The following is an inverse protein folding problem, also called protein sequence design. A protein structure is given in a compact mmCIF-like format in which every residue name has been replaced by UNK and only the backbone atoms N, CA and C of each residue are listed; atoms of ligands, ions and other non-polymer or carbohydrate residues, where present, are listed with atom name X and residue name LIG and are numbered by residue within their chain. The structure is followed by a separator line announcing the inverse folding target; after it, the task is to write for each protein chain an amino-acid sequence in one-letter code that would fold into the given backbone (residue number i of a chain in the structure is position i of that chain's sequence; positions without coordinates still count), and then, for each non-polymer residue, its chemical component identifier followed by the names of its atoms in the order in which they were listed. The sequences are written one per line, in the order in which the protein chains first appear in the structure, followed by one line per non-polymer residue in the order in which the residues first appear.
data_IF_427577331145
#
_entry.id   IF_427577331145
#
_cell.length_a   1.000
_cell.length_b   1.000
_cell.length_c   1.000
_cell.angle_alpha   90.00
_cell.angle_beta   90.00
_cell.angle_gamma   90.00
#
_symmetry.space_group_name_H-M   'P 1'
#
loop_
_entity.id
_entity.type
_entity.pdbx_description
1 polymer ?
#
# COMPACT_ATOMS: atom_id res chain seq x y z
N UNK A 1 20.62 9.61 -10.89
CA UNK A 1 19.69 8.77 -9.96
C UNK A 1 19.15 7.90 -10.96
N UNK A 2 19.69 6.91 -11.44
CA UNK A 2 19.29 5.75 -11.84
C UNK A 2 17.85 5.11 -11.09
N UNK A 3 17.08 5.24 -11.73
CA UNK A 3 15.27 4.64 -11.13
C UNK A 3 15.59 3.01 -11.23
N UNK A 4 15.15 2.49 -9.97
CA UNK A 4 15.30 1.23 -9.80
C UNK A 4 14.25 0.40 -10.01
N UNK A 5 14.27 -0.28 -11.12
CA UNK A 5 13.65 -1.62 -12.37
C UNK A 5 12.30 -2.11 -11.45
N UNK A 6 11.43 -1.71 -11.74
CA UNK A 6 9.71 -2.08 -11.76
C UNK A 6 9.27 -2.81 -10.27
N UNK A 7 10.12 -3.83 -9.46
CA UNK A 7 9.58 -4.48 -8.20
C UNK A 7 9.64 -3.89 -6.99
N UNK A 8 10.58 -2.80 -6.95
CA UNK A 8 10.65 -2.40 -5.56
C UNK A 8 10.02 -1.23 -5.73
N UNK A 9 9.02 -0.84 -6.53
CA UNK A 9 7.70 0.40 -6.27
C UNK A 9 7.04 -0.17 -5.59
N UNK A 10 6.87 -1.47 -6.42
CA UNK A 10 5.53 -2.55 -6.16
C UNK A 10 5.82 -2.74 -4.30
N UNK A 11 7.16 -3.40 -3.90
CA UNK A 11 7.15 -3.51 -2.97
C UNK A 11 6.76 -2.21 -1.58
N UNK A 12 7.38 -1.26 -2.06
CA UNK A 12 7.66 -0.12 -1.42
C UNK A 12 6.33 0.87 -1.36
N UNK A 13 5.19 0.74 -2.56
CA UNK A 13 4.15 0.98 -2.36
C UNK A 13 3.14 0.31 -1.23
N UNK A 14 3.31 -1.24 -1.23
CA UNK A 14 2.91 -2.20 -0.53
C UNK A 14 2.89 -2.32 0.70
N UNK A 15 4.43 -1.91 0.71
CA UNK A 15 4.71 -1.25 2.71
C UNK A 15 3.86 -0.12 3.13
N UNK A 16 4.20 0.88 2.49
CA UNK A 16 3.74 2.45 2.50
C UNK A 16 2.02 2.00 3.03
N UNK A 17 1.41 1.53 1.98
CA UNK A 17 -0.07 0.67 2.13
C UNK A 17 -0.13 0.03 3.46
N UNK A 18 0.26 -1.30 3.59
CA UNK A 18 0.28 -1.47 4.87
C UNK A 18 0.19 -1.05 6.22
N UNK A 19 1.04 -0.18 6.39
CA UNK A 19 1.72 0.89 7.60
C UNK A 19 0.36 1.96 7.28
N UNK A 20 0.13 3.11 6.46
CA UNK A 20 -0.79 3.54 6.46
C UNK A 20 -2.33 2.93 6.52
N UNK A 21 -2.97 1.77 6.13
CA UNK A 21 -3.80 0.83 6.68
C UNK A 21 -4.12 0.32 8.02
N UNK A 22 -2.88 0.27 8.37
CA UNK A 22 -2.77 -0.38 9.87
C UNK A 22 -2.78 0.59 11.16
N UNK A 23 -2.57 1.87 10.22
CA UNK A 23 -2.31 3.50 11.28
C UNK A 23 -4.01 3.92 11.43
N UNK A 24 -4.65 3.84 9.87
CA UNK A 24 -6.14 4.46 10.18
C UNK A 24 -6.71 2.93 10.95
N UNK A 25 -6.78 1.68 10.49
CA UNK A 25 -7.44 0.51 11.11
C UNK A 25 -7.55 0.70 13.12
N UNK A 26 -6.13 0.80 13.44
CA UNK A 26 -5.90 1.09 14.84
C UNK A 26 -6.49 2.19 14.97
N UNK A 27 -6.72 3.92 13.97
CA UNK A 27 -7.24 4.85 14.90
C UNK A 27 -9.10 4.36 14.83
N UNK A 28 -9.18 3.79 13.98
CA UNK A 28 -10.52 3.56 13.76
C UNK A 28 -11.26 3.05 14.51
N UNK A 29 -10.36 1.65 15.36
CA UNK A 29 -11.10 0.84 16.46
C UNK A 29 -10.82 1.17 17.67
N UNK A 30 -9.98 2.52 17.87
CA UNK A 30 -9.82 3.17 18.99
C UNK A 30 -10.99 3.79 19.07
N UNK A 31 -11.64 4.11 17.96
CA UNK A 31 -12.92 5.09 18.30
C UNK A 31 -13.87 4.64 17.90
N UNK A 32 -14.76 3.37 17.91
CA UNK A 32 -15.18 2.51 18.12
C UNK A 32 -15.90 1.64 19.11
N UNK A 33 -14.30 1.89 19.86
CA UNK A 33 -14.69 0.48 21.10
C UNK A 33 -14.95 -0.72 20.59
N UNK A 34 -14.81 -1.48 19.35
CA UNK A 34 -14.57 -2.58 18.70
C UNK A 34 -13.40 -3.72 18.35
N UNK A 35 -13.56 -4.32 18.03
CA UNK A 35 -12.42 -5.53 18.14
C UNK A 35 -11.34 -4.98 17.19
N UNK A 36 -10.16 -4.35 18.10
CA UNK A 36 -8.96 -4.14 17.35
C UNK A 36 -8.47 -4.70 16.33
N UNK A 37 -8.64 -5.62 16.41
CA UNK A 37 -7.85 -6.82 15.48
C UNK A 37 -8.40 -7.08 13.85
N UNK A 38 -10.05 -6.68 14.36
CA UNK A 38 -10.30 -6.78 13.26
C UNK A 38 -10.69 -5.66 12.02
N UNK A 39 -10.64 -3.92 12.81
CA UNK A 39 -10.42 -2.98 12.28
C UNK A 39 -9.07 -2.58 11.87
N UNK A 40 -8.04 -3.61 12.10
CA UNK A 40 -6.54 -3.44 11.93
C UNK A 40 -6.91 -4.43 10.66
N UNK A 41 -7.21 -5.65 10.90
CA UNK A 41 -7.29 -6.99 9.63
C UNK A 41 -7.88 -5.75 8.18
N UNK A 42 -9.06 -5.26 8.24
CA UNK A 42 -9.40 -5.02 7.27
C UNK A 42 -8.31 -3.30 6.57
N UNK A 43 -8.01 -2.37 7.62
CA UNK A 43 -7.69 -1.56 7.42
C UNK A 43 -6.40 -2.09 6.25
N UNK A 44 -5.33 -3.07 7.10
CA UNK A 44 -4.30 -3.66 6.48
C UNK A 44 -4.58 -4.41 4.83
N UNK A 45 -5.63 -5.33 5.15
CA UNK A 45 -6.14 -6.01 3.80
C UNK A 45 -6.19 -4.82 2.35
N UNK A 46 -7.19 -3.65 3.18
CA UNK A 46 -6.93 -2.30 1.95
C UNK A 46 -5.56 -1.54 1.39
N UNK A 47 -5.20 -1.66 2.71
CA UNK A 47 -3.69 -0.83 2.74
C UNK A 47 -3.21 -1.89 1.54
N UNK A 48 -3.11 -3.13 1.52
CA UNK A 48 -2.02 -3.66 0.45
C UNK A 48 -2.71 -4.04 -0.84
N UNK A 49 -3.93 -4.31 -0.72
CA UNK A 49 -4.84 -3.91 -2.28
C UNK A 49 -4.38 -2.87 -2.89
N UNK A 50 -4.44 -1.92 -2.11
CA UNK A 50 -3.82 -0.31 -2.32
C UNK A 50 -2.77 0.24 -2.72
N UNK A 51 -1.82 -0.49 -2.17
CA UNK A 51 -0.38 0.07 -2.10
C UNK A 51 -0.14 -0.82 -3.43
N UNK A 52 -0.61 -2.31 -3.46
CA UNK A 52 -0.75 -2.89 -4.70
C UNK A 52 -0.88 -2.52 -6.24
N UNK A 53 -2.06 -2.07 -6.08
CA UNK A 53 -2.60 -1.34 -7.20
C UNK A 53 -1.80 -0.13 -7.42
N UNK A 54 -1.44 0.54 -6.82
CA UNK A 54 -0.54 1.94 -6.91
C UNK A 54 0.42 1.46 -7.63
N UNK A 55 1.38 0.67 -6.74
CA UNK A 55 3.05 -0.20 -7.55
C UNK A 55 2.79 -0.66 -8.71
N UNK A 56 1.77 -1.14 -9.09
CA UNK A 56 1.43 -2.25 -10.61
C UNK A 56 1.33 -0.79 -11.72
N UNK A 57 0.49 0.09 -11.58
CA UNK A 57 0.20 1.53 -12.18
C UNK A 57 1.38 1.95 -12.17
N UNK A 58 2.41 2.17 -10.98
CA UNK A 58 3.44 3.11 -11.42
C UNK A 58 4.51 2.16 -12.06
N UNK A 59 4.86 0.88 -11.83
CA UNK A 59 5.33 0.13 -12.41
C UNK A 59 5.08 -0.19 -14.26
N UNK A 60 3.88 0.02 -14.42
CA UNK A 60 3.54 -0.10 -15.63
C UNK A 60 3.73 0.78 -16.56
N UNK A 61 3.85 2.39 -15.88
CA UNK A 61 4.50 3.71 -16.11
C UNK A 61 5.58 3.99 -16.44
N UNK A 62 6.58 3.26 -15.18
CA UNK A 62 8.18 3.16 -15.43
C UNK A 62 8.26 2.42 -16.77
N UNK A 63 7.80 1.49 -16.84
CA UNK A 63 8.05 0.62 -18.09
C UNK A 63 7.90 1.30 -19.43
N UNK A 64 6.73 1.67 -19.91
CA UNK A 64 6.19 3.38 -20.61
C UNK A 64 7.14 3.99 -20.63
N UNK A 65 7.72 4.68 -19.83
CA UNK A 65 9.07 6.10 -19.77
C UNK A 65 10.55 5.59 -20.31
N UNK A 66 10.98 4.64 -20.17
CA UNK A 66 12.06 3.85 -20.32
C UNK A 66 12.13 3.04 -22.27
N UNK A 67 10.60 3.56 -22.75
CA UNK A 67 10.88 2.76 -24.01
C UNK A 67 10.60 4.16 -25.04
N UNK A 68 11.02 4.93 -25.02
CA UNK A 68 11.17 6.44 -25.75
C UNK A 68 12.11 7.41 -25.37
#
# INVERSE_FOLDING_TARGET
MTLPTGSKYVGTCVGLGIILGASFGITYARMTEEDLGFWIAIGVGIGIIFGAMIGTRLDAKAKKKNKN
#
